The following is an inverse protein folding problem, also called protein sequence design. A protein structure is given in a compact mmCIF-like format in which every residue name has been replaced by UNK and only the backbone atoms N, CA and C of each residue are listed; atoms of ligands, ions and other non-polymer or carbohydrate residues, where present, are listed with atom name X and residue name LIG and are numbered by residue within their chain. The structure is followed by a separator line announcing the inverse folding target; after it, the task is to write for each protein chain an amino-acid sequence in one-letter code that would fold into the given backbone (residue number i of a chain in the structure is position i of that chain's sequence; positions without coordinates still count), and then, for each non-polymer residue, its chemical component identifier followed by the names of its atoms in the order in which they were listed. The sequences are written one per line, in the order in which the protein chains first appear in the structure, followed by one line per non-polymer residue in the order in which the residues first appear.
data_IF_613496168729
#
_entry.id   IF_613496168729
#
_cell.length_a   1.000
_cell.length_b   1.000
_cell.length_c   1.000
_cell.angle_alpha   90.00
_cell.angle_beta   90.00
_cell.angle_gamma   90.00
#
_symmetry.space_group_name_H-M   'P 1'
#
loop_
_entity.id
_entity.type
_entity.pdbx_description
1 polymer ?
#
# COMPACT_ATOMS: atom_id res chain seq x y z
N UNK A 1 34.66 83.86 6.31
CA UNK A 1 33.58 84.55 7.33
C UNK A 1 32.69 83.35 8.10
N UNK A 2 32.70 82.41 8.87
CA UNK A 2 32.26 82.92 10.08
C UNK A 2 31.08 81.87 9.95
N UNK A 3 30.90 80.96 10.51
CA UNK A 3 30.54 80.71 11.86
C UNK A 3 29.07 81.11 12.51
N UNK A 4 27.85 80.56 12.83
CA UNK A 4 28.05 79.52 13.99
C UNK A 4 26.36 78.99 14.31
N UNK A 5 26.39 78.21 14.58
CA UNK A 5 25.53 77.20 15.62
C UNK A 5 24.47 76.33 15.05
N UNK A 6 24.19 75.79 15.01
CA UNK A 6 22.96 74.32 15.41
C UNK A 6 23.34 73.13 16.43
N UNK A 7 22.97 72.95 17.40
CA UNK A 7 23.41 72.00 18.37
C UNK A 7 22.52 70.35 17.72
N UNK A 8 23.39 69.61 18.19
CA UNK A 8 22.90 68.12 18.20
C UNK A 8 21.98 67.24 18.22
N UNK A 9 21.39 66.56 17.60
CA UNK A 9 20.57 65.31 18.30
C UNK A 9 20.85 64.32 16.82
N UNK A 10 21.64 63.13 17.40
CA UNK A 10 21.75 61.55 17.04
C UNK A 10 20.13 61.19 17.06
N UNK A 11 20.32 60.40 15.61
CA UNK A 11 18.83 59.40 15.90
C UNK A 11 17.86 60.15 14.64
N UNK A 12 18.28 59.71 13.20
CA UNK A 12 17.04 59.14 12.50
C UNK A 12 17.22 58.36 11.41
N UNK A 13 17.96 57.30 11.14
CA UNK A 13 18.44 56.02 10.68
C UNK A 13 18.08 55.35 10.85
N UNK A 14 17.37 54.43 11.60
CA UNK A 14 16.89 53.39 12.26
C UNK A 14 14.90 53.13 12.04
N UNK A 15 14.62 53.50 10.90
CA UNK A 15 12.97 53.35 11.32
C UNK A 15 13.04 53.14 9.23
N UNK A 16 13.47 51.94 8.89
CA UNK A 16 13.09 51.87 7.22
C UNK A 16 13.81 50.29 7.21
N UNK A 17 14.00 49.35 7.97
CA UNK A 17 14.42 47.72 7.86
C UNK A 17 13.95 47.20 8.65
N UNK A 18 13.31 47.12 9.64
CA UNK A 18 12.21 46.03 10.36
C UNK A 18 10.90 45.57 10.60
N UNK A 19 10.25 46.39 9.21
CA UNK A 19 8.93 45.29 8.75
C UNK A 19 8.49 44.64 7.23
N UNK A 20 10.14 44.17 6.53
CA UNK A 20 10.41 43.32 5.71
C UNK A 20 10.77 42.12 5.94
N UNK A 21 10.70 41.81 7.14
CA UNK A 21 11.05 40.61 7.76
C UNK A 21 10.09 39.33 8.19
N UNK A 22 8.94 39.73 7.79
CA UNK A 22 7.42 39.01 8.39
C UNK A 22 6.67 38.96 7.60
N UNK A 23 6.70 38.41 6.35
CA UNK A 23 6.23 37.49 4.74
C UNK A 23 6.72 37.17 3.47
N UNK A 24 6.46 35.99 3.17
CA UNK A 24 7.35 35.12 2.49
C UNK A 24 8.45 34.48 3.04
N UNK A 25 8.52 33.42 3.35
CA UNK A 25 8.02 31.85 2.49
C UNK A 25 8.62 31.09 3.45
N UNK A 26 7.01 30.58 3.97
CA UNK A 26 7.01 29.39 4.77
C UNK A 26 6.65 28.29 3.63
N UNK A 27 7.65 28.16 2.10
CA UNK A 27 7.18 26.62 1.82
C UNK A 27 8.69 26.12 1.79
N UNK A 28 9.41 26.29 2.67
CA UNK A 28 10.87 25.65 2.66
C UNK A 28 10.23 24.18 2.73
N UNK A 29 9.66 23.76 1.91
CA UNK A 29 9.95 22.15 1.91
C UNK A 29 11.16 21.45 1.99
N UNK A 30 11.53 20.60 3.09
CA UNK A 30 12.28 20.51 3.80
C UNK A 30 13.12 19.21 2.39
N UNK A 31 14.14 19.38 1.90
CA UNK A 31 14.47 19.12 0.89
C UNK A 31 15.72 18.17 1.74
N UNK A 32 14.96 16.96 1.60
CA UNK A 32 15.66 15.60 2.36
C UNK A 32 16.47 15.19 1.04
N UNK A 33 17.61 16.26 0.95
CA UNK A 33 18.77 15.58 -0.02
C UNK A 33 18.93 14.80 -0.30
N UNK A 34 18.51 14.64 -1.77
CA UNK A 34 19.31 14.01 -2.76
C UNK A 34 20.11 12.69 -2.62
N UNK A 35 20.07 11.74 -1.77
CA UNK A 35 20.78 10.57 -1.21
C UNK A 35 19.85 9.02 -0.60
N UNK A 36 18.60 9.62 -0.79
CA UNK A 36 17.80 8.67 -0.67
C UNK A 36 17.31 7.57 -1.96
N UNK A 37 17.82 6.71 -1.96
CA UNK A 37 17.99 5.49 -3.02
C UNK A 37 16.17 4.92 -2.39
N UNK A 38 15.44 5.45 -3.41
CA UNK A 38 13.96 5.16 -3.44
C UNK A 38 14.33 4.39 -4.52
N UNK A 39 13.82 2.99 -4.22
CA UNK A 39 13.77 1.79 -5.17
C UNK A 39 11.80 1.52 -4.96
N UNK A 40 11.35 1.95 -6.62
CA UNK A 40 10.58 1.76 -6.47
C UNK A 40 9.53 0.18 -5.93
N UNK A 41 8.62 -0.03 -5.31
CA UNK A 41 8.13 -1.38 -5.39
C UNK A 41 6.99 -1.78 -6.48
N UNK A 42 6.61 -2.97 -7.12
CA UNK A 42 5.37 -3.32 -7.21
C UNK A 42 5.08 -4.50 -7.03
N UNK A 43 3.60 -4.74 -7.04
CA UNK A 43 3.26 -6.50 -6.81
C UNK A 43 3.62 -7.40 -8.09
N UNK A 44 3.80 -8.55 -8.09
CA UNK A 44 3.91 -9.43 -9.48
C UNK A 44 3.04 -10.78 -8.51
N UNK A 45 1.98 -11.51 -9.26
CA UNK A 45 1.16 -12.33 -8.90
C UNK A 45 1.78 -13.28 -10.08
N UNK A 46 2.19 -14.61 -9.84
CA UNK A 46 2.22 -16.04 -10.41
C UNK A 46 0.51 -16.65 -10.41
N UNK A 47 0.01 -16.79 -11.31
CA UNK A 47 -1.36 -17.11 -12.02
C UNK A 47 -1.37 -18.70 -11.80
N UNK A 48 -2.76 -19.29 -10.81
CA UNK A 48 -2.29 -20.72 -10.87
C UNK A 48 -2.38 -21.62 -12.77
N UNK A 49 -2.44 -21.16 -13.83
CA UNK A 49 -2.11 -21.71 -15.19
C UNK A 49 -0.30 -21.55 -14.74
N UNK A 50 0.41 -20.77 -14.43
CA UNK A 50 1.75 -20.50 -14.43
C UNK A 50 2.48 -21.30 -13.15
N UNK A 51 1.94 -21.66 -12.49
CA UNK A 51 2.88 -21.83 -11.46
C UNK A 51 3.48 -23.33 -11.10
N UNK A 52 3.44 -23.90 -12.18
CA UNK A 52 4.38 -24.93 -12.37
C UNK A 52 5.82 -24.27 -13.32
N UNK A 53 5.32 -23.36 -14.07
CA UNK A 53 7.00 -22.25 -14.63
C UNK A 53 7.07 -21.26 -13.29
N UNK A 54 6.65 -21.54 -11.83
CA UNK A 54 6.86 -20.04 -11.12
C UNK A 54 8.53 -19.90 -11.27
N UNK A 55 9.43 -21.37 -10.89
CA UNK A 55 10.93 -21.24 -10.81
C UNK A 55 11.60 -20.35 -11.83
N UNK A 56 10.94 -20.61 -13.12
CA UNK A 56 11.71 -19.94 -14.69
C UNK A 56 10.60 -18.75 -14.45
N UNK A 57 9.99 -17.81 -14.57
CA UNK A 57 9.40 -16.69 -14.27
C UNK A 57 10.12 -15.87 -13.01
N UNK A 58 10.29 -16.43 -12.13
CA UNK A 58 11.22 -15.73 -10.61
C UNK A 58 12.87 -15.94 -11.55
N UNK A 59 13.22 -16.93 -12.13
CA UNK A 59 14.67 -16.68 -12.85
C UNK A 59 14.74 -15.40 -13.82
N UNK A 60 13.15 -15.46 -14.88
CA UNK A 60 13.39 -14.44 -15.48
C UNK A 60 13.36 -12.82 -14.86
N UNK A 61 12.39 -12.41 -13.97
CA UNK A 61 12.38 -11.24 -13.08
C UNK A 61 14.06 -11.14 -12.77
N UNK A 62 14.84 -12.12 -11.79
CA UNK A 62 16.08 -12.15 -11.25
C UNK A 62 16.91 -11.40 -12.46
N UNK A 63 16.99 -11.78 -13.80
CA UNK A 63 17.60 -11.71 -14.56
C UNK A 63 17.38 -10.36 -15.64
N UNK A 64 16.19 -9.52 -15.41
CA UNK A 64 16.07 -8.36 -15.78
C UNK A 64 16.22 -7.47 -14.69
N UNK A 65 16.75 -7.72 -13.66
CA UNK A 65 17.54 -6.88 -12.45
C UNK A 65 16.45 -6.39 -11.16
N UNK A 66 15.21 -7.00 -11.24
CA UNK A 66 14.38 -7.08 -10.02
C UNK A 66 14.67 -7.81 -8.90
N UNK A 67 14.79 -7.39 -7.80
CA UNK A 67 15.30 -7.91 -6.76
C UNK A 67 13.45 -8.37 -6.19
N UNK A 68 13.78 -10.01 -5.67
CA UNK A 68 12.52 -10.05 -5.02
C UNK A 68 12.73 -10.15 -3.63
N UNK A 69 11.74 -8.98 -3.11
CA UNK A 69 12.28 -8.54 -1.74
C UNK A 69 11.18 -9.67 -0.78
N UNK A 70 10.01 -10.01 -1.15
CA UNK A 70 9.24 -11.20 -0.43
C UNK A 70 8.19 -12.00 -1.17
N UNK A 71 7.71 -13.42 -0.97
CA UNK A 71 7.18 -14.06 -1.54
C UNK A 71 6.41 -15.15 -0.75
N UNK A 72 5.04 -15.29 -1.25
CA UNK A 72 3.79 -16.14 -0.45
C UNK A 72 3.09 -16.55 -1.90
N UNK A 73 2.94 -18.08 -1.46
CA UNK A 73 2.14 -19.28 -1.85
C UNK A 73 0.64 -19.10 -1.61
N UNK A 74 -0.42 -18.74 -1.88
CA UNK A 74 -1.57 -19.02 -0.98
C UNK A 74 -2.60 -19.43 -2.33
N UNK A 75 -3.71 -19.63 -1.82
CA UNK A 75 -4.93 -19.77 -2.66
C UNK A 75 -5.61 -19.26 -1.68
N UNK A 76 -6.61 -18.14 -2.71
CA UNK A 76 -7.54 -16.86 -2.27
C UNK A 76 -8.81 -17.94 -2.40
N UNK A 77 -9.28 -17.20 -1.50
CA UNK A 77 -11.29 -17.57 -1.16
C UNK A 77 -11.73 -16.54 -2.58
N UNK A 78 -13.25 -17.22 -2.95
CA UNK A 78 -13.71 -16.41 -3.50
C UNK A 78 -14.20 -14.64 -3.22
N UNK A 79 -14.40 -14.44 -1.89
CA UNK A 79 -14.35 -13.22 -1.46
C UNK A 79 -13.28 -12.51 -1.33
N UNK A 80 -11.74 -13.31 -1.07
CA UNK A 80 -10.33 -12.14 -1.06
C UNK A 80 -10.17 -12.05 -2.75
N UNK A 81 -10.53 -12.80 -3.81
CA UNK A 81 -10.31 -12.44 -4.89
C UNK A 81 -11.33 -11.51 -5.47
N UNK A 82 -12.33 -11.70 -4.59
CA UNK A 82 -13.13 -10.42 -4.96
C UNK A 82 -13.11 -9.19 -4.65
N UNK A 83 -12.37 -8.95 -3.71
CA UNK A 83 -12.33 -7.97 -3.27
C UNK A 83 -10.38 -7.43 -3.58
N UNK A 84 -9.98 -8.00 -4.07
CA UNK A 84 -8.68 -7.80 -4.55
C UNK A 84 -8.88 -7.35 -5.78
N UNK A 85 -9.64 -7.98 -6.92
CA UNK A 85 -10.14 -7.18 -7.91
C UNK A 85 -11.52 -6.41 -8.18
N UNK A 86 -11.93 -5.94 -6.78
CA UNK A 86 -12.91 -4.62 -6.84
C UNK A 86 -13.18 -4.13 -7.69
N UNK A 87 -12.10 -3.55 -8.47
CA UNK A 87 -12.53 -2.55 -9.12
C UNK A 87 -12.86 -3.28 -10.61
N UNK A 88 -13.28 -4.67 -10.66
CA UNK A 88 -13.47 -5.22 -12.46
C UNK A 88 -15.12 -5.58 -11.63
N UNK A 89 -15.45 -5.11 -10.44
CA UNK A 89 -16.86 -5.45 -10.45
C UNK A 89 -17.99 -5.11 -11.09
N UNK A 90 -18.92 -5.96 -11.21
CA UNK A 90 -19.89 -5.43 -12.40
C UNK A 90 -19.56 -5.53 -13.82
N UNK A 91 -18.06 -5.74 -14.66
CA UNK A 91 -17.81 -6.25 -15.53
C UNK A 91 -17.99 -7.88 -15.94
N UNK A 92 -18.36 -8.12 -17.30
CA UNK A 92 -18.65 -9.71 -17.82
C UNK A 92 -18.06 -10.22 -17.33
N UNK A 93 -16.76 -10.08 -17.38
CA UNK A 93 -15.44 -10.83 -17.20
C UNK A 93 -15.17 -11.11 -15.70
N UNK A 94 -15.91 -10.79 -14.87
CA UNK A 94 -15.79 -10.88 -13.28
C UNK A 94 -15.91 -12.50 -12.89
N UNK A 95 -17.20 -12.62 -12.90
CA UNK A 95 -17.21 -13.71 -11.91
C UNK A 95 -16.01 -14.84 -12.42
N UNK A 96 -15.56 -14.95 -14.12
CA UNK A 96 -14.63 -16.10 -14.67
C UNK A 96 -13.51 -15.54 -14.12
N UNK A 97 -13.26 -14.45 -14.19
CA UNK A 97 -11.52 -14.31 -13.27
C UNK A 97 -11.63 -14.74 -11.41
N UNK A 98 -12.39 -14.53 -10.61
CA UNK A 98 -12.92 -14.74 -9.97
C UNK A 98 -12.28 -16.67 -9.81
N UNK A 99 -13.44 -16.85 -10.17
CA UNK A 99 -13.60 -18.53 -10.82
C UNK A 99 -11.76 -19.13 -11.03
N UNK A 100 -11.58 -18.51 -11.65
CA UNK A 100 -10.10 -19.02 -12.28
C UNK A 100 -8.88 -18.76 -11.43
N UNK A 101 -8.67 -17.28 -10.75
CA UNK A 101 -7.82 -16.81 -9.57
C UNK A 101 -8.29 -17.88 -8.43
N UNK A 102 -9.41 -18.76 -8.02
CA UNK A 102 -9.44 -19.30 -6.87
C UNK A 102 -9.43 -20.73 -7.46
N UNK A 103 -9.14 -21.33 -8.67
CA UNK A 103 -8.99 -22.76 -9.07
C UNK A 103 -7.38 -23.44 -8.28
N UNK A 104 -6.45 -22.67 -7.97
CA UNK A 104 -5.48 -23.55 -7.27
C UNK A 104 -4.57 -22.20 -6.70
N UNK A 105 -3.75 -22.31 -6.49
CA UNK A 105 -2.46 -21.54 -5.57
C UNK A 105 -1.89 -20.47 -6.47
N UNK A 106 -1.43 -19.52 -6.48
CA UNK A 106 -0.93 -18.13 -6.66
C UNK A 106 0.33 -17.63 -5.89
N UNK A 107 1.06 -17.64 -6.68
CA UNK A 107 2.27 -17.08 -5.62
C UNK A 107 2.67 -15.43 -6.00
N UNK A 108 2.44 -14.48 -4.51
CA UNK A 108 2.32 -13.28 -4.90
C UNK A 108 3.57 -12.95 -4.63
N UNK A 109 4.71 -11.73 -5.18
CA UNK A 109 5.88 -11.65 -5.18
C UNK A 109 6.07 -9.82 -5.00
N UNK A 110 6.81 -9.41 -3.46
CA UNK A 110 6.84 -7.88 -3.72
C UNK A 110 8.46 -7.81 -4.64
N UNK A 111 8.10 -7.55 -5.83
CA UNK A 111 9.37 -7.05 -6.41
C UNK A 111 9.78 -6.09 -6.06
N UNK A 112 11.32 -5.33 -6.75
CA UNK A 112 12.18 -3.90 -6.64
C UNK A 112 12.99 -3.72 -7.36
N UNK A 113 12.79 -2.24 -8.43
CA UNK A 113 13.74 -2.17 -9.25
C UNK A 113 13.77 -0.47 -9.09
N UNK A 114 14.53 0.05 -9.98
CA UNK A 114 14.16 1.58 -10.71
C UNK A 114 13.08 1.40 -11.56
N UNK A 115 12.21 2.11 -11.52
CA UNK A 115 10.74 2.26 -12.16
C UNK A 115 10.09 0.77 -12.01
N UNK A 116 10.47 0.03 -11.22
CA UNK A 116 9.68 -1.33 -10.96
C UNK A 116 8.50 -1.86 -11.37
N UNK A 117 7.26 -0.66 -11.52
CA UNK A 117 6.14 -0.89 -12.07
C UNK A 117 6.02 -0.79 -13.42
N UNK A 118 6.95 0.06 -14.33
CA UNK A 118 6.87 0.00 -15.87
C UNK A 118 7.74 -0.81 -16.32
N UNK A 119 8.86 -1.49 -15.41
CA UNK A 119 9.62 -2.71 -15.90
C UNK A 119 8.91 -3.87 -16.02
N UNK A 120 8.08 -3.96 -14.58
CA UNK A 120 7.68 -5.21 -14.47
C UNK A 120 6.17 -5.63 -15.83
N UNK A 121 5.56 -4.21 -16.10
CA UNK A 121 4.66 -4.37 -16.93
C UNK A 121 5.23 -4.82 -18.55
N UNK A 122 6.59 -3.76 -18.89
CA UNK A 122 7.19 -4.16 -20.40
C UNK A 122 7.89 -5.52 -20.28
N UNK A 123 8.04 -6.04 -18.92
CA UNK A 123 8.95 -7.27 -18.96
C UNK A 123 7.16 -8.43 -19.60
N UNK A 124 6.03 -8.02 -18.78
CA UNK A 124 4.87 -9.14 -18.55
C UNK A 124 4.57 -8.99 -20.06
N UNK A 125 4.34 -7.97 -20.70
CA UNK A 125 3.87 -7.43 -22.09
C UNK A 125 2.46 -7.68 -22.23
N UNK A 126 1.46 -7.39 -23.03
CA UNK A 126 0.37 -7.44 -23.27
C UNK A 126 -0.78 -7.86 -22.60
N UNK A 127 -1.60 -7.70 -22.26
CA UNK A 127 -2.95 -8.35 -21.20
C UNK A 127 -3.31 -9.56 -22.14
N UNK A 128 -3.31 -9.50 -23.29
CA UNK A 128 -3.20 -11.12 -24.44
C UNK A 128 -2.17 -11.42 -24.84
N UNK A 129 -2.01 -12.82 -24.21
CA UNK A 129 -1.18 -13.51 -24.46
C UNK A 129 -0.66 -13.73 -26.19
N UNK A 130 -1.64 -13.67 -26.89
CA UNK A 130 -1.27 -13.93 -28.47
C UNK A 130 -0.58 -12.82 -29.03
N UNK A 131 -1.73 -11.25 -28.16
CA UNK A 131 -1.28 -10.36 -29.17
C UNK A 131 0.69 -10.31 -28.49
N UNK A 132 0.89 -10.84 -27.22
CA UNK A 132 2.21 -10.92 -26.83
C UNK A 132 3.63 -11.69 -27.22
N UNK A 133 2.64 -12.69 -28.09
CA UNK A 133 3.09 -13.76 -29.01
C UNK A 133 3.37 -12.97 -30.30
N UNK A 134 2.95 -11.81 -30.87
CA UNK A 134 2.76 -11.02 -32.31
C UNK A 134 3.64 -9.77 -31.63
N UNK A 135 3.42 -9.29 -30.72
CA UNK A 135 4.44 -7.89 -30.47
C UNK A 135 5.76 -8.73 -29.98
N UNK A 136 6.63 -8.82 -30.46
CA UNK A 136 7.74 -8.91 -29.68
C UNK A 136 8.56 -7.29 -29.62
N UNK A 137 9.42 -6.81 -29.15
CA UNK A 137 9.60 -5.27 -28.52
C UNK A 137 11.12 -5.65 -29.73
N UNK A 138 11.81 -6.58 -29.50
CA UNK A 138 13.26 -6.94 -30.88
C UNK A 138 13.03 -8.63 -30.69
N UNK A 139 14.07 -8.84 -31.14
CA UNK A 139 14.64 -10.46 -31.24
C UNK A 139 15.20 -11.43 -30.14
N UNK A 140 15.17 -10.39 -29.46
CA UNK A 140 16.52 -10.98 -27.93
C UNK A 140 15.14 -10.71 -26.82
N UNK A 141 13.99 -9.99 -26.99
CA UNK A 141 13.31 -9.51 -25.57
C UNK A 141 11.92 -10.95 -25.42
N UNK A 142 11.66 -11.59 -24.98
CA UNK A 142 10.31 -12.41 -25.02
C UNK A 142 9.39 -11.85 -23.77
N UNK A 143 8.58 -11.58 -24.18
CA UNK A 143 7.11 -11.66 -22.63
C UNK A 143 7.19 -12.50 -22.23
N UNK A 144 7.10 -12.54 -20.40
CA UNK A 144 6.52 -13.91 -19.79
C UNK A 144 4.85 -13.90 -20.23
N UNK A 145 4.05 -13.60 -21.07
CA UNK A 145 3.01 -13.35 -20.90
C UNK A 145 2.86 -14.43 -22.45
N UNK A 146 3.98 -14.48 -23.37
CA UNK A 146 4.02 -14.72 -24.40
C UNK A 146 4.60 -16.52 -24.18
N UNK A 147 5.03 -16.33 -23.71
CA UNK A 147 5.90 -17.43 -22.86
C UNK A 147 4.61 -18.54 -22.17
N UNK A 148 4.11 -18.20 -21.41
CA UNK A 148 3.59 -19.11 -20.50
C UNK A 148 2.26 -18.65 -20.20
N UNK A 149 1.83 -17.69 -20.85
CA UNK A 149 -0.05 -17.29 -21.29
C UNK A 149 -0.84 -17.88 -22.41
N UNK A 150 -1.92 -18.52 -22.23
CA UNK A 150 -3.05 -19.07 -23.54
C UNK A 150 -3.62 -18.01 -24.05
N UNK A 151 -4.60 -17.14 -22.66
CA UNK A 151 -5.20 -15.90 -23.43
C UNK A 151 -5.68 -14.74 -22.24
N UNK A 152 -6.37 -13.82 -22.63
CA UNK A 152 -6.61 -12.81 -22.19
C UNK A 152 -6.66 -13.00 -20.16
N UNK A 153 -7.54 -14.39 -19.93
CA UNK A 153 -7.74 -14.73 -18.64
C UNK A 153 -6.51 -15.16 -18.00
N UNK A 154 -5.99 -16.38 -18.40
CA UNK A 154 -5.19 -17.22 -18.27
C UNK A 154 -3.85 -16.63 -18.92
N UNK A 155 -3.29 -15.50 -18.59
CA UNK A 155 -2.29 -14.67 -18.78
C UNK A 155 -0.95 -15.15 -18.21
N UNK A 156 -0.72 -16.43 -17.56
CA UNK A 156 0.53 -16.54 -15.99
C UNK A 156 0.60 -15.56 -15.62
N UNK A 157 0.61 -14.07 -15.82
CA UNK A 157 0.94 -13.12 -13.99
C UNK A 157 0.33 -11.79 -14.60
N UNK A 158 0.30 -11.28 -13.14
CA UNK A 158 -0.32 -9.65 -12.77
C UNK A 158 0.98 -8.84 -13.01
N UNK A 159 0.45 -7.94 -13.00
CA UNK A 159 1.51 -6.79 -12.51
C UNK A 159 0.61 -5.21 -12.19
N UNK A 160 1.08 -4.55 -10.88
CA UNK A 160 -0.06 -3.12 -10.74
C UNK A 160 0.17 -2.89 -12.03
N UNK A 161 -0.87 -1.04 -12.35
CA UNK A 161 -0.59 -0.60 -12.94
C UNK A 161 -0.18 0.72 -12.93
N UNK A 162 -0.25 1.27 -10.89
CA UNK A 162 0.58 2.72 -11.01
C UNK A 162 0.93 2.30 -9.87
N UNK A 163 1.45 3.48 -8.71
CA UNK A 163 1.85 3.67 -7.69
C UNK A 163 1.03 3.28 -6.64
N UNK A 164 -0.25 3.69 -6.95
CA UNK A 164 -1.47 3.58 -5.86
C UNK A 164 -1.72 2.15 -5.83
N UNK A 165 -2.06 1.52 -6.95
CA UNK A 165 -2.54 -0.07 -6.68
C UNK A 165 -1.57 -0.78 -6.62
N UNK A 166 -0.27 -0.54 -6.60
CA UNK A 166 0.58 -1.42 -6.16
C UNK A 166 0.75 -1.60 -4.75
N UNK A 167 0.71 -0.03 -4.10
CA UNK A 167 0.85 -0.14 -2.71
C UNK A 167 0.03 -1.03 -1.59
N UNK A 168 -1.97 -0.73 -2.74
CA UNK A 168 -2.89 -1.05 -2.38
C UNK A 168 -2.81 -2.63 -2.42
N UNK A 169 -1.99 -2.90 -3.37
CA UNK A 169 -2.39 -4.10 -3.90
C UNK A 169 -0.78 -5.25 -3.01
N UNK A 170 0.59 -4.55 -2.75
CA UNK A 170 1.19 -5.15 -1.84
C UNK A 170 0.27 -5.33 -0.62
N UNK A 171 0.30 -4.39 0.19
CA UNK A 171 -0.91 -4.11 1.50
C UNK A 171 -1.96 -5.41 1.64
N UNK A 172 -2.18 -5.86 0.61
CA UNK A 172 -3.51 -7.05 0.21
C UNK A 172 -2.68 -8.35 0.92
N UNK A 173 -1.51 -8.27 0.28
CA UNK A 173 -1.36 -9.64 0.13
C UNK A 173 -0.04 -9.74 1.36
N UNK A 174 0.95 -8.57 1.97
CA UNK A 174 1.71 -8.13 2.79
C UNK A 174 1.55 -6.93 3.44
N UNK A 175 0.48 -7.35 4.74
CA UNK A 175 0.48 -6.47 4.91
C UNK A 175 1.18 -5.89 6.49
N UNK A 176 2.31 -6.49 6.63
CA UNK A 176 3.32 -5.96 7.56
C UNK A 176 4.58 -5.38 6.84
N UNK A 177 4.44 -5.39 5.50
CA UNK A 177 5.64 -4.88 4.68
C UNK A 177 5.47 -3.36 4.65
N UNK A 178 6.83 -2.71 5.18
CA UNK A 178 6.73 -0.94 4.79
C UNK A 178 6.41 -0.64 3.37
N UNK A 179 5.48 -0.05 3.20
CA UNK A 179 5.48 0.33 1.95
C UNK A 179 6.25 1.61 1.97
N UNK A 180 7.21 2.19 1.02
CA UNK A 180 7.78 3.42 1.01
C UNK A 180 7.36 3.87 -0.01
N UNK A 181 7.27 5.66 0.01
CA UNK A 181 8.30 6.38 1.05
C UNK A 181 7.38 6.75 2.32
N UNK A 182 7.86 6.20 3.24
CA UNK A 182 6.83 6.75 4.71
C UNK A 182 6.78 7.94 4.45
N UNK A 183 5.27 8.09 4.97
CA UNK A 183 4.79 9.88 4.25
C UNK A 183 5.20 10.83 5.42
N UNK A 184 5.91 11.83 4.98
CA UNK A 184 6.07 12.42 6.32
C UNK A 184 5.67 13.93 6.36
N UNK A 185 5.48 14.88 6.78
CA UNK A 185 4.85 16.35 6.88
C UNK A 185 3.92 16.62 6.73
N UNK A 186 2.93 16.70 5.96
CA UNK A 186 1.43 17.60 5.62
C UNK A 186 0.74 16.04 5.37
N UNK A 187 1.04 14.77 4.52
CA UNK A 187 0.76 13.55 4.19
C UNK A 187 0.60 12.63 5.38
N UNK A 188 1.60 12.88 6.04
CA UNK A 188 1.68 11.95 7.46
C UNK A 188 0.98 12.82 8.11
N UNK A 189 0.73 13.78 8.89
CA UNK A 189 -0.64 14.83 9.64
C UNK A 189 -2.11 14.36 8.73
N UNK A 190 -2.15 14.83 7.70
CA UNK A 190 -3.29 14.28 7.02
C UNK A 190 -3.78 12.79 7.29
N UNK A 191 -2.98 11.70 7.18
CA UNK A 191 -2.92 10.09 7.89
C UNK A 191 -3.31 10.35 9.45
N UNK A 192 -2.60 10.96 10.09
CA UNK A 192 -3.49 10.45 11.43
C UNK A 192 -4.36 11.41 11.82
N UNK A 193 -4.89 12.71 11.35
CA UNK A 193 -5.93 13.14 11.39
C UNK A 193 -7.26 12.53 11.06
N UNK A 194 -7.30 11.75 9.88
CA UNK A 194 -8.46 10.87 9.19
C UNK A 194 -8.14 9.97 10.05
N UNK A 195 -6.94 8.94 10.67
CA UNK A 195 -7.20 7.40 10.53
C UNK A 195 -7.03 7.10 12.27
N UNK A 196 -6.40 8.35 12.57
CA UNK A 196 -5.90 8.17 14.01
C UNK A 196 -6.34 8.54 15.36
N UNK A 197 -6.02 10.23 15.07
CA UNK A 197 -6.66 10.73 15.86
C UNK A 197 -7.96 11.18 16.53
N UNK A 198 -8.66 10.77 15.67
CA UNK A 198 -9.98 10.67 16.31
C UNK A 198 -10.31 9.63 17.41
N UNK A 199 -9.54 8.44 17.50
CA UNK A 199 -9.78 7.57 18.15
C UNK A 199 -8.87 7.92 19.08
N UNK A 200 -7.65 8.11 19.13
CA UNK A 200 -6.53 8.16 20.10
C UNK A 200 -7.15 10.07 21.12
N UNK A 201 -7.92 10.62 20.42
CA UNK A 201 -8.16 11.83 21.04
C UNK A 201 -8.97 11.52 22.41
N UNK A 202 -9.85 10.51 22.13
CA UNK A 202 -11.17 9.50 22.79
C UNK A 202 -10.23 9.53 23.97
N UNK A 203 -9.60 8.21 23.66
CA UNK A 203 -8.65 7.53 24.78
C UNK A 203 -7.89 8.38 25.45
N UNK A 204 -7.07 9.40 24.71
CA UNK A 204 -6.23 10.17 25.75
C UNK A 204 -7.43 11.58 26.75
N UNK A 205 -8.44 11.37 26.28
CA UNK A 205 -9.25 12.25 27.32
C UNK A 205 -10.09 11.52 28.15
N UNK A 206 -9.87 10.33 28.28
CA UNK A 206 -10.87 9.52 29.13
C UNK A 206 -8.89 9.02 30.08
N UNK A 207 -8.31 8.84 29.58
CA UNK A 207 -7.28 8.77 30.32
C UNK A 207 -6.85 9.84 31.44
N UNK A 208 -6.70 11.14 30.77
CA UNK A 208 -6.74 12.35 31.74
C UNK A 208 -7.52 12.30 32.83
N UNK A 209 -8.88 11.43 32.65
CA UNK A 209 -10.33 11.88 33.35
C UNK A 209 -9.95 10.50 34.82
N UNK A 210 -9.55 9.39 34.05
CA UNK A 210 -9.98 8.52 34.97
C UNK A 210 -8.06 8.16 35.62
N UNK A 211 -7.12 8.54 35.06
CA UNK A 211 -5.44 8.95 35.87
C UNK A 211 -5.49 7.00 36.60
N UNK A 212 -5.23 6.33 35.31
CA UNK A 212 -4.78 4.98 35.90
C UNK A 212 -3.74 4.32 36.98
N UNK A 213 -3.56 3.59 37.38
CA UNK A 213 -2.48 3.26 37.70
C UNK A 213 -1.35 2.64 37.05
N UNK A 214 -1.41 2.38 35.83
CA UNK A 214 -0.64 2.22 34.63
C UNK A 214 -1.41 3.00 33.61
N UNK A 215 -0.99 4.12 32.94
CA UNK A 215 -1.67 5.20 31.92
C UNK A 215 -1.27 4.25 30.52
N UNK A 216 -0.32 3.37 29.94
CA UNK A 216 0.30 3.59 28.88
C UNK A 216 -0.98 1.91 28.29
N UNK A 217 -0.89 1.01 29.41
CA UNK A 217 -1.56 -0.54 29.71
C UNK A 217 -3.11 -0.13 29.39
N UNK A 218 -3.31 0.68 30.37
CA UNK A 218 -5.00 1.64 30.24
C UNK A 218 -5.30 2.23 28.50
N UNK A 219 -4.13 3.22 28.22
CA UNK A 219 -4.50 3.24 27.00
C UNK A 219 -4.91 2.66 26.05
N UNK A 220 -3.97 1.52 25.78
CA UNK A 220 -3.32 0.45 25.08
C UNK A 220 -5.00 -0.40 25.16
N UNK A 221 -5.31 -0.76 25.90
CA UNK A 221 -6.80 -1.28 26.12
C UNK A 221 -8.17 -0.39 25.50
N UNK A 222 -7.76 0.56 26.39
CA UNK A 222 -9.18 1.39 25.66
C UNK A 222 -8.94 1.51 24.17
N UNK A 223 -7.72 1.75 23.30
CA UNK A 223 -7.76 2.11 22.00
C UNK A 223 -8.37 0.80 21.17
N UNK A 224 -8.12 -0.51 21.94
CA UNK A 224 -8.41 -1.58 21.80
C UNK A 224 -10.12 -1.96 21.13
N UNK A 225 -10.50 -1.32 22.59
CA UNK A 225 -11.93 -1.07 22.88
C UNK A 225 -12.92 -0.17 21.80
N UNK A 226 -12.42 0.79 21.62
CA UNK A 226 -12.97 2.41 20.82
C UNK A 226 -12.74 2.40 19.31
N UNK A 227 -12.02 0.89 19.06
CA UNK A 227 -10.96 0.99 17.76
C UNK A 227 -12.38 0.81 17.02
N UNK A 228 -12.89 1.64 15.50
CA UNK A 228 -14.21 1.57 14.89
C UNK A 228 -13.75 0.69 13.82
N UNK A 229 -12.59 -0.03 13.53
CA UNK A 229 -12.47 -0.87 12.34
C UNK A 229 -12.47 -2.19 13.40
N UNK A 230 -12.64 -2.60 14.59
CA UNK A 230 -12.31 -3.95 14.96
C UNK A 230 -14.19 -4.22 14.82
N UNK A 231 -13.74 -5.72 14.28
CA UNK A 231 -15.39 -6.18 14.25
C UNK A 231 -16.02 -6.54 15.80
N UNK A 232 -17.16 -5.95 15.63
CA UNK A 232 -17.70 -6.40 16.78
C UNK A 232 -18.34 -7.50 17.17
N UNK A 233 -17.81 -8.92 17.69
CA UNK A 233 -18.30 -9.82 17.43
C UNK A 233 -19.19 -10.18 18.89
N UNK A 234 -20.56 -9.65 18.69
CA UNK A 234 -21.42 -10.46 19.50
C UNK A 234 -21.53 -11.88 19.76
N UNK A 235 -21.18 -11.64 21.66
CA UNK A 235 -21.38 -13.05 22.14
C UNK A 235 -22.94 -13.79 22.06
N UNK A 236 -23.43 -13.23 21.81
CA UNK A 236 -24.65 -14.13 21.12
C UNK A 236 -24.62 -15.44 20.34
N UNK A 237 -23.61 -14.88 19.11
CA UNK A 237 -23.51 -15.66 17.90
C UNK A 237 -23.16 -17.57 17.99
N UNK A 238 -22.15 -16.88 19.14
CA UNK A 238 -21.27 -17.86 19.48
C UNK A 238 -22.45 -19.46 20.27
N UNK A 239 -23.54 -19.14 21.17
CA UNK A 239 -24.47 -19.97 21.75
C UNK A 239 -25.17 -20.51 20.82
N UNK A 240 -25.61 -19.85 19.51
CA UNK A 240 -26.75 -21.17 18.91
C UNK A 240 -26.04 -22.19 17.83
N UNK A 241 -25.39 -22.85 17.98
CA UNK A 241 -24.38 -24.51 17.19
C UNK A 241 -24.35 -25.70 18.08
N UNK A 242 -24.68 -25.47 19.69
CA UNK A 242 -24.15 -26.50 20.20
C UNK A 242 -25.51 -26.78 21.09
N UNK A 243 -26.94 -26.73 21.04
CA UNK A 243 -28.12 -27.98 21.71
C UNK A 243 -28.71 -28.77 20.73
N UNK A 244 -28.14 -30.41 21.58
CA UNK A 244 -28.48 -31.54 21.59
C UNK A 244 -29.63 -31.74 20.35
N UNK A 245 -29.32 -32.57 19.17
CA UNK A 245 -30.06 -33.63 18.82
C UNK A 245 -30.24 -34.93 19.46
N UNK A 246 -31.13 -35.06 20.15
CA UNK A 246 -31.33 -36.42 21.42
C UNK A 246 -30.83 -37.86 20.59
N UNK A 247 -30.14 -38.29 21.90
CA UNK A 247 -30.11 -40.43 22.07
C UNK A 247 -31.39 -40.50 21.89
N UNK A 248 -31.69 -41.33 21.36
CA UNK A 248 -32.72 -41.89 21.49
C UNK A 248 -32.69 -43.69 21.05
N UNK A 249 -32.09 -44.56 21.60
CA UNK A 249 -32.39 -45.54 21.16
C UNK A 249 -34.11 -46.13 21.09
N UNK A 250 -34.19 -46.98 19.98
CA UNK A 250 -34.78 -48.36 19.99
C UNK A 250 -34.48 -49.06 18.85
N UNK A 251 -34.15 -50.56 19.23
CA UNK A 251 -34.17 -52.12 19.05
C UNK A 251 -33.20 -52.59 17.74
#
# INVERSE_FOLDING_TARGET
MENSLGYSHQNDKRQSTLDDTLKSDHNSIIDFGKHGIFVERTLAIIKPDAIENANEIEDMILKNGFTILQKRRIILSAEQCSDFYSEHYGKKFFPSLVAFMTSGPILALILARENAILSWRELIGPTNSTQARESHPDRFRIYVRALFGTNEQKNAVHGSDSAVSAEREIRFFFPNSIVEPIPLGRPARDYLEQNVNKTLIKALTALCKEKPKDPVLWLADKLIEINPYKPKVNKMDLNLNFDESHSSSVK
#
